data_IF_314075302369
#
_entry.id   IF_314075302369
#
_cell.length_a   1.000
_cell.length_b   1.000
_cell.length_c   1.000
_cell.angle_alpha   90.00
_cell.angle_beta   90.00
_cell.angle_gamma   90.00
#
_symmetry.space_group_name_H-M   'P 1'
#
loop_
_entity.id
_entity.type
_entity.pdbx_description
1 polymer ?
#
# COMPACT_ATOMS: atom_id res chain seq x y z
N UNK A 1 -12.50 -4.25 7.83
CA UNK A 1 -11.58 -5.46 7.53
C UNK A 1 -11.15 -4.51 5.96
N UNK A 2 -10.96 -4.13 5.52
CA UNK A 2 -10.48 -3.77 3.93
C UNK A 2 -9.90 -2.42 4.69
N UNK A 3 -10.59 -1.62 4.92
CA UNK A 3 -10.10 -0.67 5.86
C UNK A 3 -8.61 -0.86 6.45
N UNK A 4 -8.70 -1.82 7.42
CA UNK A 4 -7.25 -1.54 8.18
C UNK A 4 -6.97 -2.73 7.71
N UNK A 5 -6.72 -3.09 6.46
CA UNK A 5 -5.51 -3.75 5.81
C UNK A 5 -4.79 -2.31 4.86
N UNK A 6 -5.98 -1.55 4.76
CA UNK A 6 -5.50 -0.80 3.90
C UNK A 6 -4.24 0.36 4.68
N UNK A 7 -4.86 0.84 5.86
CA UNK A 7 -4.20 1.19 6.76
C UNK A 7 -2.54 0.48 6.72
N UNK A 8 -2.57 -0.68 7.06
CA UNK A 8 -1.62 -1.92 7.83
C UNK A 8 -0.43 -1.58 6.08
N UNK A 9 -1.21 -1.25 5.33
CA UNK A 9 -0.11 -1.17 3.91
C UNK A 9 0.56 -0.16 3.94
N UNK A 10 -0.46 1.05 4.25
CA UNK A 10 -0.02 2.31 4.28
C UNK A 10 1.59 2.85 5.50
N UNK A 11 0.98 2.07 6.26
CA UNK A 11 2.11 2.31 7.45
C UNK A 11 3.36 1.30 6.78
N UNK A 12 3.60 0.27 6.28
CA UNK A 12 4.25 -0.79 5.86
C UNK A 12 5.19 -0.20 4.72
N UNK A 13 3.95 0.94 3.48
CA UNK A 13 4.89 1.25 2.64
C UNK A 13 5.48 2.75 3.01
N UNK A 14 5.40 3.35 4.11
CA UNK A 14 6.08 4.56 4.60
C UNK A 14 6.99 4.11 5.45
N UNK A 15 7.32 3.29 6.06
CA UNK A 15 8.10 2.84 7.35
C UNK A 15 9.07 1.46 6.68
N UNK A 16 9.13 0.96 5.57
CA UNK A 16 9.60 -0.18 5.06
C UNK A 16 9.97 0.12 3.43
N UNK A 17 10.90 -0.71 3.20
CA UNK A 17 11.39 -0.83 1.72
C UNK A 17 11.42 -1.96 1.17
N UNK A 18 10.31 -2.61 1.79
CA UNK A 18 9.57 -3.81 1.37
C UNK A 18 8.44 -3.41 0.07
N UNK A 19 8.99 -4.54 -1.09
CA UNK A 19 8.16 -3.84 -2.17
C UNK A 19 5.95 -3.80 -2.36
N UNK A 20 5.73 -3.50 -3.11
CA UNK A 20 4.35 -3.67 -3.06
C UNK A 20 3.82 -5.06 -3.12
N UNK A 21 4.50 -5.88 -3.72
CA UNK A 21 4.00 -7.51 -3.88
C UNK A 21 3.97 -7.79 -2.45
N UNK A 22 4.95 -7.57 -1.70
CA UNK A 22 4.92 -8.57 -0.18
C UNK A 22 4.31 -7.89 0.91
N UNK A 23 4.24 -6.22 0.71
CA UNK A 23 3.30 -5.82 1.54
C UNK A 23 1.59 -5.65 0.95
N UNK A 24 1.40 -5.97 -0.35
CA UNK A 24 -0.31 -7.22 -0.60
C UNK A 24 -0.68 -8.02 0.10
N UNK A 25 0.86 -8.84 -0.08
CA UNK A 25 0.81 -10.21 0.69
C UNK A 25 0.77 -10.51 2.33
N UNK A 26 1.29 -9.70 2.75
CA UNK A 26 1.41 -9.12 4.22
C UNK A 26 -0.24 -8.54 4.58
N UNK A 27 -0.53 -8.12 3.70
CA UNK A 27 -1.62 -7.48 4.16
C UNK A 27 -2.80 -8.24 4.11
N UNK A 28 -2.62 -9.43 3.33
CA UNK A 28 -3.65 -10.64 2.96
C UNK A 28 -4.37 -10.16 1.73
N UNK A 29 -3.80 -9.78 0.70
CA UNK A 29 -4.72 -9.61 -0.57
C UNK A 29 -4.45 -10.76 -1.22
N UNK A 30 -5.12 -11.22 -2.29
CA UNK A 30 -4.94 -12.07 -3.03
C UNK A 30 -4.13 -11.46 -4.10
N UNK A 31 -4.02 -11.11 -4.98
CA UNK A 31 -3.17 -10.12 -5.86
C UNK A 31 -2.66 -9.17 -5.63
N UNK A 32 -1.79 -8.32 -6.47
CA UNK A 32 -1.34 -7.51 -6.29
C UNK A 32 -1.96 -6.18 -6.97
N UNK A 33 -2.86 -6.36 -7.87
CA UNK A 33 -3.75 -5.95 -8.45
C UNK A 33 -4.88 -5.43 -7.97
N UNK A 34 -5.77 -6.74 -7.40
CA UNK A 34 -6.59 -6.28 -6.41
C UNK A 34 -6.46 -5.09 -5.32
N UNK A 35 -4.63 -5.40 -4.47
CA UNK A 35 -4.55 -4.46 -3.68
C UNK A 35 -4.42 -3.24 -4.40
N UNK A 36 -3.81 -2.59 -5.55
CA UNK A 36 -3.74 -1.52 -5.92
C UNK A 36 -4.61 -0.96 -6.47
N UNK A 37 -5.49 -1.40 -6.83
CA UNK A 37 -7.23 -0.78 -7.03
C UNK A 37 -7.84 -0.09 -5.92
N UNK A 38 -7.58 -1.67 -4.82
CA UNK A 38 -8.26 -0.76 -3.60
C UNK A 38 -7.77 -0.08 -2.49
N UNK A 39 -6.41 0.26 -3.00
CA UNK A 39 -5.39 1.41 -2.53
C UNK A 39 -5.94 2.30 -2.99
N UNK A 40 -6.11 2.24 -3.99
CA UNK A 40 -6.21 3.42 -4.53
C UNK A 40 -7.56 4.43 -4.43
N UNK A 41 -8.81 3.67 -4.04
CA UNK A 41 -9.94 3.68 -3.97
C UNK A 41 -10.08 4.35 -2.31
N UNK A 42 -9.36 3.67 -1.81
CA UNK A 42 -9.19 4.05 -0.38
C UNK A 42 -8.73 5.47 0.05
N UNK A 43 -7.62 5.67 -0.70
CA UNK A 43 -6.35 6.44 -0.12
C UNK A 43 -6.44 7.91 -1.33
N UNK A 44 -6.68 7.27 -2.64
CA UNK A 44 -6.58 7.99 -3.92
C UNK A 44 -5.71 8.34 -4.84
N UNK A 45 -5.09 7.48 -4.29
CA UNK A 45 -3.61 7.69 -5.14
C UNK A 45 -3.05 5.47 -4.84
N UNK A 46 -1.78 5.54 -5.91
CA UNK A 46 -1.97 4.46 -5.95
C UNK A 46 -0.44 3.80 -5.18
N UNK A 47 -0.84 2.51 -4.59
CA UNK A 47 0.87 2.19 -3.56
C UNK A 47 2.08 2.55 -4.15
N UNK A 48 2.30 2.92 -5.19
CA UNK A 48 3.57 3.01 -5.75
C UNK A 48 3.77 4.39 -5.36
N UNK A 49 2.46 5.74 -6.16
CA UNK A 49 3.03 6.78 -6.00
C UNK A 49 2.82 7.10 -4.53
N UNK A 50 2.30 6.09 -3.65
CA UNK A 50 1.75 6.74 -2.42
C UNK A 50 3.59 6.30 -1.90
N UNK A 51 4.14 6.00 -1.76
CA UNK A 51 5.18 5.47 -1.60
C UNK A 51 6.47 6.44 -2.01
N UNK A 52 6.22 7.03 -3.61
CA UNK A 52 7.39 7.51 -4.28
C UNK A 52 6.96 9.20 -3.27
N UNK A 53 6.14 9.65 -2.76
CA UNK A 53 5.70 11.03 -2.09
C UNK A 53 6.04 10.83 -0.80
N UNK A 54 6.29 9.49 -0.21
CA UNK A 54 6.32 9.75 0.84
C UNK A 54 8.14 9.70 1.37
N UNK A 55 8.98 8.96 0.28
CA UNK A 55 10.09 8.95 0.05
C UNK A 55 11.06 10.41 0.05
N UNK A 56 9.89 11.26 -1.10
CA UNK A 56 10.69 12.52 -1.17
C UNK A 56 10.41 13.17 -0.09
N UNK A 57 9.56 13.17 0.84
CA UNK A 57 9.71 13.88 2.15
C UNK A 57 10.61 14.36 3.18
N UNK A 58 11.69 12.88 2.78
CA UNK A 58 12.98 12.50 3.37
C UNK A 58 13.96 13.82 2.74
#
# INVERSE_FOLDING_TARGET
VTKIRIESARKLLSATSQSISEIAEICGFKSIHYFSRTFKKETGVSPLDYRRHHADDK
#
